data_IF_578998532473
#
_entry.id   IF_578998532473
#
_cell.length_a   1.000
_cell.length_b   1.000
_cell.length_c   1.000
_cell.angle_alpha   90.00
_cell.angle_beta   90.00
_cell.angle_gamma   90.00
#
_symmetry.space_group_name_H-M   'P 1'
#
loop_
_entity.id
_entity.type
_entity.pdbx_description
1 polymer ?
#
# COMPACT_ATOMS: atom_id res chain seq x y z
N UNK A 1 22.26 -31.73 -7.57
CA UNK A 1 21.04 -30.89 -6.93
C UNK A 1 21.75 -29.01 -6.79
N UNK A 2 21.39 -28.43 -8.22
CA UNK A 2 22.70 -27.34 -7.93
C UNK A 2 21.39 -26.63 -7.36
N UNK A 3 21.42 -25.95 -6.13
CA UNK A 3 21.01 -24.76 -5.57
C UNK A 3 21.02 -23.58 -6.43
N UNK A 4 20.02 -23.41 -7.19
CA UNK A 4 20.00 -21.85 -7.86
C UNK A 4 20.25 -20.95 -6.55
N UNK A 5 21.44 -20.30 -6.77
CA UNK A 5 22.27 -19.21 -5.86
C UNK A 5 20.73 -18.44 -7.01
N UNK A 6 20.18 -17.55 -5.83
CA UNK A 6 20.02 -16.06 -6.09
C UNK A 6 20.59 -15.42 -5.68
N UNK A 7 21.56 -14.81 -5.63
CA UNK A 7 22.81 -14.50 -5.11
C UNK A 7 22.50 -13.25 -4.12
N UNK A 8 21.57 -12.41 -4.78
CA UNK A 8 20.68 -11.39 -4.25
C UNK A 8 19.75 -11.55 -3.04
N UNK A 9 19.74 -12.59 -2.67
CA UNK A 9 18.93 -13.09 -1.54
C UNK A 9 19.22 -14.45 -0.72
N UNK A 10 19.98 -14.04 -0.02
CA UNK A 10 20.91 -14.91 1.22
C UNK A 10 19.50 -16.03 2.08
N UNK A 11 19.77 -16.82 2.61
CA UNK A 11 18.72 -17.27 3.31
C UNK A 11 18.65 -16.27 4.48
N UNK A 12 19.77 -16.30 5.20
CA UNK A 12 19.41 -15.73 6.37
C UNK A 12 18.82 -13.92 6.32
N UNK A 13 19.01 -13.36 5.01
CA UNK A 13 18.30 -12.59 5.03
C UNK A 13 17.16 -12.40 4.20
N UNK A 14 16.29 -13.30 3.99
CA UNK A 14 15.03 -14.32 3.50
C UNK A 14 14.37 -14.00 4.59
N UNK A 15 14.81 -15.06 5.65
CA UNK A 15 14.43 -15.44 7.34
C UNK A 15 14.05 -14.13 8.07
N UNK A 16 14.82 -12.60 8.27
CA UNK A 16 15.18 -11.60 8.67
C UNK A 16 13.84 -10.84 7.92
N UNK A 17 13.70 -10.63 6.64
CA UNK A 17 12.43 -9.89 6.18
C UNK A 17 11.41 -11.00 6.23
N UNK A 18 11.26 -12.18 6.27
CA UNK A 18 9.87 -12.82 6.73
C UNK A 18 9.56 -12.64 8.26
N UNK A 19 10.35 -12.45 9.23
CA UNK A 19 10.04 -12.17 10.55
C UNK A 19 9.70 -10.61 10.77
N UNK A 20 10.47 -9.82 10.33
CA UNK A 20 9.75 -8.20 9.79
C UNK A 20 8.09 -8.34 9.20
N UNK A 21 7.99 -8.98 8.07
CA UNK A 21 6.77 -9.08 7.71
C UNK A 21 5.46 -9.83 8.47
N UNK A 22 5.88 -10.50 9.31
CA UNK A 22 5.26 -11.48 10.01
C UNK A 22 4.95 -10.28 11.51
N UNK A 23 5.38 -9.43 12.09
CA UNK A 23 5.13 -8.30 13.09
C UNK A 23 4.35 -7.28 12.16
N UNK A 24 4.52 -6.57 10.92
CA UNK A 24 3.64 -6.39 10.08
C UNK A 24 2.56 -6.49 10.03
N UNK A 25 2.08 -8.09 9.66
CA UNK A 25 1.35 -8.92 8.89
C UNK A 25 -0.05 -8.83 10.46
N UNK A 26 0.48 -9.04 11.89
CA UNK A 26 0.65 -9.06 13.25
C UNK A 26 -0.32 -7.50 13.21
N UNK A 27 0.25 -6.61 13.01
CA UNK A 27 0.18 -5.35 13.15
C UNK A 27 -1.09 -4.23 12.83
N UNK A 28 -0.95 -4.85 11.11
CA UNK A 28 -1.88 -4.58 10.43
C UNK A 28 -3.47 -5.19 10.46
N UNK A 29 -2.92 -6.46 11.02
CA UNK A 29 -3.95 -7.49 11.34
C UNK A 29 -5.07 -6.55 13.06
N UNK A 30 -4.39 -6.39 13.91
CA UNK A 30 -4.94 -5.53 14.79
C UNK A 30 -5.29 -4.17 14.43
N UNK A 31 -4.97 -3.26 13.44
CA UNK A 31 -5.53 -2.12 12.93
C UNK A 31 -6.86 -2.74 11.87
N UNK A 32 -6.72 -3.40 11.09
CA UNK A 32 -8.38 -3.95 10.69
C UNK A 32 -9.08 -4.36 11.94
N UNK A 33 -8.70 -4.96 12.31
CA UNK A 33 -10.03 -5.50 13.55
C UNK A 33 -10.41 -4.23 14.15
N UNK A 34 -9.30 -3.35 14.79
CA UNK A 34 -10.05 -2.27 16.22
C UNK A 34 -10.86 -0.98 15.07
N UNK A 35 -10.44 -0.89 13.55
CA UNK A 35 -10.68 0.33 13.27
C UNK A 35 -12.10 0.59 12.39
N UNK A 36 -12.65 0.94 12.26
CA UNK A 36 -14.03 1.02 11.38
C UNK A 36 -14.33 2.10 9.97
N UNK A 37 -14.53 1.78 8.83
CA UNK A 37 -14.88 2.46 7.75
C UNK A 37 -13.58 2.52 6.46
N UNK A 38 -13.41 3.21 5.93
CA UNK A 38 -12.06 2.87 5.20
C UNK A 38 -10.98 2.40 5.34
N UNK A 39 -10.49 2.99 6.99
CA UNK A 39 -9.23 2.27 7.55
C UNK A 39 -8.94 1.34 7.97
N UNK A 40 -10.37 0.07 8.34
CA UNK A 40 -10.37 -0.85 8.30
C UNK A 40 -10.55 -2.02 6.71
N UNK A 41 -10.85 -1.05 6.21
CA UNK A 41 -10.36 -1.95 4.54
C UNK A 41 -9.28 -1.64 4.15
N UNK A 42 -8.54 -0.54 4.09
CA UNK A 42 -7.09 -0.12 3.69
C UNK A 42 -6.15 -1.08 4.38
N UNK A 43 -6.59 -1.24 6.12
CA UNK A 43 -5.38 -2.00 6.77
C UNK A 43 -5.27 -3.59 5.98
N UNK A 44 -6.98 -4.18 6.19
CA UNK A 44 -7.27 -5.84 5.34
C UNK A 44 -6.38 -5.49 4.08
N UNK A 45 -6.65 -4.57 3.39
CA UNK A 45 -5.29 -4.77 1.93
C UNK A 45 -3.68 -5.35 2.19
N UNK A 46 -3.26 -4.59 3.30
CA UNK A 46 -1.97 -4.12 3.41
C UNK A 46 -1.93 -5.55 3.82
N UNK A 47 -2.65 -6.47 5.33
CA UNK A 47 -3.04 -7.19 5.78
C UNK A 47 -2.51 -8.89 4.59
N UNK A 48 -3.14 -8.52 3.80
CA UNK A 48 -2.99 -9.72 2.56
C UNK A 48 -1.90 -9.56 2.24
N UNK A 49 -1.43 -8.25 2.07
CA UNK A 49 -0.38 -7.96 1.06
C UNK A 49 0.95 -8.19 1.86
N UNK A 50 0.67 -7.95 3.42
CA UNK A 50 1.96 -8.93 3.87
C UNK A 50 1.78 -10.46 3.92
N UNK A 51 1.06 -10.95 4.28
CA UNK A 51 0.86 -12.39 3.77
C UNK A 51 1.35 -12.79 2.74
N UNK A 52 0.93 -12.12 1.62
CA UNK A 52 1.33 -12.75 0.18
C UNK A 52 2.99 -12.38 0.07
N UNK A 53 3.73 -11.90 0.64
CA UNK A 53 4.62 -11.26 0.53
C UNK A 53 5.63 -12.31 1.55
N UNK A 54 5.11 -12.54 2.87
CA UNK A 54 5.75 -13.70 3.54
C UNK A 54 5.35 -15.15 3.08
N UNK A 55 4.50 -15.35 2.39
CA UNK A 55 4.79 -16.57 1.21
C UNK A 55 5.69 -16.52 0.24
N UNK A 56 5.64 -15.42 -0.28
CA UNK A 56 6.69 -15.41 -1.39
C UNK A 56 8.33 -15.19 -1.10
N UNK A 57 8.63 -15.24 0.23
CA UNK A 57 9.63 -15.54 0.99
C UNK A 57 10.20 -16.55 1.53
N UNK A 58 8.77 -17.71 1.83
CA UNK A 58 9.28 -18.91 2.91
C UNK A 58 8.66 -19.91 1.71
N UNK A 59 8.08 -19.20 0.18
CA UNK A 59 8.13 -20.65 -0.35
C UNK A 59 7.50 -19.84 -2.01
N UNK A 60 8.94 -19.69 -2.58
CA UNK A 60 9.25 -18.77 -3.54
C UNK A 60 8.49 -19.71 -4.99
N UNK A 61 8.40 -21.18 -4.24
CA UNK A 61 7.89 -21.95 -5.60
C UNK A 61 6.17 -22.32 -5.76
N UNK A 62 5.79 -21.63 -4.92
CA UNK A 62 4.15 -21.41 -4.81
C UNK A 62 3.24 -20.00 -5.58
N UNK A 63 4.60 -19.44 -5.41
CA UNK A 63 4.54 -18.15 -5.89
C UNK A 63 4.35 -17.77 -7.40
N UNK A 64 4.14 -19.07 -8.18
CA UNK A 64 4.04 -18.52 -9.27
C UNK A 64 2.43 -19.47 -9.84
N UNK A 65 1.65 -19.68 -8.40
CA UNK A 65 0.30 -20.23 -9.01
C UNK A 65 -0.17 -18.99 -9.44
N UNK A 66 -1.02 -19.49 -9.98
CA UNK A 66 -2.44 -18.58 -10.99
C UNK A 66 -3.37 -17.90 -9.82
N UNK A 67 -3.59 -18.64 -8.69
CA UNK A 67 -4.37 -18.48 -8.33
C UNK A 67 -4.40 -17.06 -6.77
N UNK A 68 -2.93 -16.79 -6.34
CA UNK A 68 -2.27 -15.79 -6.08
C UNK A 68 -2.50 -14.83 -6.95
N UNK A 69 -1.92 -14.83 -8.30
CA UNK A 69 -1.71 -13.31 -9.07
C UNK A 69 -3.54 -13.04 -9.09
N UNK A 70 -4.22 -13.62 -9.49
CA UNK A 70 -5.90 -13.28 -9.41
C UNK A 70 -6.41 -12.75 -8.34
N UNK A 71 -6.36 -13.63 -7.39
CA UNK A 71 -6.64 -12.77 -6.17
C UNK A 71 -5.80 -11.66 -5.76
N UNK A 72 -4.89 -10.91 -6.16
CA UNK A 72 -3.84 -9.84 -5.88
C UNK A 72 -4.51 -8.78 -7.00
N UNK A 73 -5.19 -8.95 -8.41
CA UNK A 73 -5.59 -8.43 -9.98
C UNK A 73 -6.61 -7.97 -9.06
N UNK A 74 -7.97 -9.31 -8.71
CA UNK A 74 -9.14 -8.85 -7.66
C UNK A 74 -8.94 -7.25 -6.92
N UNK A 75 -8.38 -7.39 -6.20
CA UNK A 75 -7.56 -6.47 -5.00
C UNK A 75 -7.22 -5.23 -5.59
N UNK A 76 -6.37 -5.39 -6.55
CA UNK A 76 -5.90 -4.09 -7.49
C UNK A 76 -7.24 -3.55 -8.45
N UNK A 77 -7.94 -4.30 -8.74
CA UNK A 77 -9.38 -3.44 -9.47
C UNK A 77 -9.99 -3.35 -8.10
N UNK A 78 -10.47 -4.12 -6.67
CA UNK A 78 -11.04 -2.76 -6.01
C UNK A 78 -10.60 -1.87 -5.17
N UNK A 79 -9.15 -1.66 -4.85
CA UNK A 79 -8.62 -0.31 -4.76
C UNK A 79 -9.13 0.50 -5.61
N UNK A 80 -8.67 0.41 -6.71
CA UNK A 80 -9.08 1.05 -7.88
C UNK A 80 -10.52 1.68 -7.86
N UNK A 81 -10.82 0.73 -7.85
CA UNK A 81 -12.87 0.99 -7.79
C UNK A 81 -12.86 1.93 -6.42
N UNK A 82 -12.26 1.37 -5.40
CA UNK A 82 -12.59 2.21 -3.95
C UNK A 82 -12.38 3.57 -4.32
N UNK A 83 -10.89 3.98 -4.60
CA UNK A 83 -10.49 5.41 -5.15
C UNK A 83 -11.48 6.16 -5.77
N UNK A 84 -12.29 5.69 -6.87
CA UNK A 84 -13.01 6.31 -7.82
C UNK A 84 -14.47 6.56 -6.68
N UNK A 85 -14.92 5.65 -6.32
CA UNK A 85 -16.30 5.55 -5.57
C UNK A 85 -16.06 6.44 -4.56
N UNK A 86 -15.07 6.93 -3.79
CA UNK A 86 -15.01 7.46 -2.58
C UNK A 86 -14.40 9.25 -3.25
N UNK A 87 -13.87 8.95 -4.39
CA UNK A 87 -13.89 10.22 -5.24
C UNK A 87 -14.92 10.95 -5.73
N UNK A 88 -15.77 10.19 -5.76
CA UNK A 88 -17.15 10.99 -6.26
C UNK A 88 -17.49 11.21 -4.76
N UNK A 89 -18.08 10.50 -3.90
CA UNK A 89 -18.50 10.38 -2.47
C UNK A 89 -17.61 11.92 -1.84
N UNK A 90 -16.76 12.00 -1.57
CA UNK A 90 -16.03 13.11 -1.10
C UNK A 90 -15.43 13.89 -1.82
N UNK A 91 -15.97 14.09 -3.27
CA UNK A 91 -15.63 15.26 -3.96
C UNK A 91 -13.78 15.36 -4.60
N UNK A 92 -12.89 14.52 -3.61
CA UNK A 92 -11.33 14.75 -3.42
C UNK A 92 -10.80 13.18 -4.17
N UNK A 93 -9.82 12.92 -4.46
CA UNK A 93 -8.85 11.55 -5.00
C UNK A 93 -8.15 11.80 -3.80
N UNK A 94 -8.58 10.32 -3.13
CA UNK A 94 -7.82 10.11 -2.48
C UNK A 94 -6.39 9.28 -2.22
N UNK A 95 -5.06 10.37 -2.26
CA UNK A 95 -3.86 9.18 -2.81
C UNK A 95 -3.56 7.91 -2.24
N UNK A 96 -4.21 7.77 -1.05
CA UNK A 96 -3.52 6.36 -0.42
C UNK A 96 -4.72 5.20 -1.33
N UNK A 97 -5.69 5.32 -1.51
CA UNK A 97 -6.13 4.69 -2.52
C UNK A 97 -5.61 4.29 -3.98
N UNK A 98 -5.16 5.45 -4.37
CA UNK A 98 -4.63 4.73 -5.30
C UNK A 98 -3.12 4.06 -5.21
N UNK A 99 -2.28 4.83 -4.28
CA UNK A 99 -1.26 4.17 -3.81
C UNK A 99 -1.27 2.66 -3.69
N UNK A 100 -2.47 2.32 -2.80
CA UNK A 100 -2.64 0.76 -2.36
C UNK A 100 -2.88 0.51 -4.02
N UNK A 101 -3.99 0.92 -4.56
CA UNK A 101 -4.32 0.41 -5.90
C UNK A 101 -2.70 -0.55 -6.69
N UNK A 102 -1.93 0.61 -6.87
CA UNK A 102 -0.68 0.50 -7.36
C UNK A 102 0.26 -0.65 -7.22
N UNK A 103 -0.05 -0.66 -5.37
CA UNK A 103 1.06 -1.40 -5.03
C UNK A 103 0.20 -2.89 -4.73
N UNK A 104 -0.86 -2.92 -4.84
CA UNK A 104 -1.34 -4.64 -4.86
C UNK A 104 -1.27 -4.68 -6.30
N UNK A 105 -1.10 -3.80 -7.94
CA UNK A 105 -0.69 -4.23 -9.19
C UNK A 105 0.63 -4.47 -9.09
N UNK A 106 1.38 -3.94 -8.27
CA UNK A 106 3.10 -4.48 -8.14
C UNK A 106 2.72 -6.21 -7.84
N UNK A 107 2.63 -6.79 -6.60
CA UNK A 107 1.77 -7.94 -6.04
C UNK A 107 1.32 -8.62 -7.42
N UNK A 108 0.99 -8.39 -7.95
CA UNK A 108 0.04 -9.09 -9.18
C UNK A 108 1.69 -9.40 -10.16
N UNK A 109 1.88 -8.02 -10.33
CA UNK A 109 3.22 -8.21 -11.36
C UNK A 109 4.18 -9.13 -11.08
N UNK A 110 4.84 -8.96 -9.69
CA UNK A 110 5.69 -9.67 -9.05
C UNK A 110 5.03 -11.36 -8.76
N UNK A 111 3.86 -11.69 -9.25
CA UNK A 111 3.99 -13.35 -9.19
C UNK A 111 3.25 -13.33 -11.03
N UNK A 112 3.75 -12.50 -11.50
CA UNK A 112 3.57 -13.03 -12.90
C UNK A 112 5.04 -13.83 -13.10
N UNK A 113 5.02 -14.95 -14.38
CA UNK A 113 6.14 -15.79 -14.86
C UNK A 113 7.04 -14.45 -14.84
N UNK A 114 8.59 -15.02 -14.99
CA UNK A 114 9.44 -14.15 -15.24
C UNK A 114 9.84 -13.64 -16.39
N UNK A 115 9.69 -14.78 -17.52
CA UNK A 115 9.60 -14.56 -19.16
C UNK A 115 8.61 -13.42 -19.61
N UNK A 116 7.38 -13.08 -18.83
CA UNK A 116 6.32 -12.47 -19.22
C UNK A 116 6.77 -11.18 -18.54
N UNK A 117 7.42 -10.57 -17.83
CA UNK A 117 7.97 -9.44 -16.97
C UNK A 117 8.76 -8.93 -17.63
N UNK A 118 8.93 -7.34 -18.84
CA UNK A 118 9.83 -6.35 -19.40
C UNK A 118 10.20 -5.71 -17.88
N UNK A 119 11.85 -5.97 -18.63
CA UNK A 119 12.61 -5.41 -17.53
C UNK A 119 12.24 -3.57 -17.30
N UNK A 120 11.91 -2.74 -18.15
CA UNK A 120 11.49 -1.67 -17.92
C UNK A 120 10.44 -0.99 -17.41
N UNK A 121 9.57 -2.50 -16.77
CA UNK A 121 7.77 -2.42 -16.16
C UNK A 121 8.39 -2.67 -14.70
N UNK A 122 9.52 -3.83 -14.25
CA UNK A 122 10.18 -3.75 -13.32
C UNK A 122 11.25 -2.86 -12.58
N UNK A 123 11.52 -1.97 -13.78
CA UNK A 123 12.38 -0.85 -13.90
C UNK A 123 11.11 0.63 -12.40
N UNK A 124 9.97 0.56 -12.89
CA UNK A 124 8.88 1.54 -13.02
C UNK A 124 8.71 1.25 -11.53
N UNK A 125 8.57 0.09 -11.51
CA UNK A 125 7.68 -0.56 -10.27
C UNK A 125 8.96 -0.51 -8.86
N UNK A 126 10.02 -0.83 -9.53
CA UNK A 126 11.54 -0.46 -8.19
C UNK A 126 11.46 1.11 -7.76
N UNK A 127 11.72 1.87 -8.66
CA UNK A 127 11.57 3.67 -8.43
C UNK A 127 10.48 3.86 -8.14
N UNK A 128 9.54 3.40 -8.19
CA UNK A 128 7.79 3.71 -7.94
C UNK A 128 8.19 3.16 -6.04
N UNK A 129 8.17 1.77 -6.04
CA UNK A 129 8.19 1.48 -4.53
C UNK A 129 9.46 1.95 -3.44
N UNK A 130 10.39 2.48 -4.48
CA UNK A 130 11.96 3.10 -3.51
C UNK A 130 10.92 4.77 -3.00
N UNK A 131 10.53 4.99 -4.31
CA UNK A 131 9.93 6.65 -3.69
C UNK A 131 8.91 6.81 -2.85
N UNK A 132 8.16 5.34 -2.48
CA UNK A 132 6.92 5.13 -1.48
C UNK A 132 7.76 4.95 0.09
N UNK A 133 8.73 4.26 0.09
CA UNK A 133 9.57 4.26 1.46
C UNK A 133 9.98 5.30 1.66
N UNK A 134 10.50 6.31 1.41
CA UNK A 134 11.66 7.78 1.33
C UNK A 134 10.20 8.41 1.45
N UNK A 135 8.67 8.09 1.14
CA UNK A 135 7.54 8.87 1.45
C UNK A 135 6.66 8.67 2.92
N UNK A 136 6.74 7.28 2.94
CA UNK A 136 6.64 6.71 4.13
C UNK A 136 7.34 6.83 5.56
N UNK A 137 8.68 6.81 5.16
CA UNK A 137 10.20 6.70 6.54
C UNK A 137 10.00 8.12 6.64
N UNK A 138 9.74 9.51 5.78
CA UNK A 138 9.92 10.71 6.48
C UNK A 138 8.60 11.84 6.18
N UNK A 139 7.32 10.66 6.12
CA UNK A 139 6.32 11.29 6.85
C UNK A 139 5.59 11.81 5.28
N UNK A 140 6.01 12.07 3.81
CA UNK A 140 5.57 12.90 3.18
C UNK A 140 3.82 12.71 3.01
N UNK A 141 3.11 11.86 3.24
CA UNK A 141 2.37 11.28 3.07
C UNK A 141 1.23 12.23 4.05
N UNK A 142 1.73 12.62 5.09
CA UNK A 142 0.97 13.11 6.48
C UNK A 142 0.77 14.58 5.59
N UNK A 143 1.74 14.98 4.97
CA UNK A 143 2.12 16.51 4.03
C UNK A 143 1.30 17.12 3.06
N UNK A 144 0.70 15.98 2.45
CA UNK A 144 -0.02 16.06 1.31
C UNK A 144 -1.45 16.83 1.17
N UNK A 145 -1.20 18.05 0.44
CA UNK A 145 -2.62 19.02 0.47
C UNK A 145 -4.07 18.44 0.49
N UNK A 146 -4.13 17.23 -0.28
CA UNK A 146 -5.53 16.77 -0.51
C UNK A 146 -6.14 16.08 0.82
N UNK A 147 -5.27 15.84 1.98
CA UNK A 147 -5.60 15.55 3.29
C UNK A 147 -6.36 16.72 3.83
N UNK A 148 -5.60 17.91 3.45
CA UNK A 148 -5.98 19.46 3.97
C UNK A 148 -6.77 20.29 3.72
N UNK A 149 -7.61 19.75 2.24
CA UNK A 149 -9.37 20.44 2.07
C UNK A 149 -10.06 20.29 2.99
N UNK A 150 -9.90 19.81 4.43
CA UNK A 150 -10.83 19.76 5.42
C UNK A 150 -11.65 20.56 5.81
N UNK A 151 -10.68 21.96 5.92
CA UNK A 151 -10.73 23.14 6.65
C UNK A 151 -10.99 24.13 5.98
N UNK A 152 -11.92 24.51 5.54
CA UNK A 152 -12.03 26.14 5.22
C UNK A 152 -11.76 26.98 5.94
N UNK A 153 -10.44 27.79 5.11
CA UNK A 153 -9.66 28.91 5.64
C UNK A 153 -11.50 29.62 6.15
N UNK A 154 -11.84 30.03 7.34
CA UNK A 154 -12.97 31.11 7.59
C UNK A 154 -12.08 32.20 7.43
N UNK A 155 -12.88 33.10 6.55
CA UNK A 155 -12.57 34.13 6.49
C UNK A 155 -13.07 35.03 7.44
N UNK A 156 -12.05 35.66 8.93
CA UNK A 156 -13.01 36.33 9.84
C UNK A 156 -13.52 37.38 9.79
N UNK A 157 -14.99 37.35 8.66
CA UNK A 157 -15.98 38.08 8.10
C UNK A 157 -17.59 37.81 8.49
N UNK A 158 -17.99 38.14 9.52
CA UNK A 158 -19.06 39.69 9.95
C UNK A 158 -20.50 38.30 9.63
N UNK A 159 -21.02 37.84 10.61
CA UNK A 159 -22.15 37.43 10.91
C UNK A 159 -23.20 37.86 10.08
N UNK A 160 -23.49 37.19 9.41
CA UNK A 160 -25.16 36.24 8.35
C UNK A 160 -25.02 35.13 8.57
N UNK A 161 -26.49 34.92 8.22
CA UNK A 161 -27.05 33.95 9.06
C UNK A 161 -27.27 32.53 8.22
N UNK A 162 -27.02 30.95 8.70
CA UNK A 162 -26.48 30.54 7.93
C UNK A 162 -27.00 29.92 6.42
N UNK A 163 -26.31 30.01 5.18
CA UNK A 163 -26.62 29.56 4.23
C UNK A 163 -26.08 28.82 4.31
N UNK A 164 -27.52 27.62 3.87
CA UNK A 164 -26.96 26.13 3.26
C UNK A 164 -25.02 25.55 3.10
N UNK A 165 -24.39 25.68 3.88
CA UNK A 165 -23.35 25.29 3.92
C UNK A 165 -22.99 24.04 3.35
N UNK A 166 -22.66 23.64 2.33
CA UNK A 166 -22.11 22.62 1.70
C UNK A 166 -21.17 21.51 2.27
N UNK A 167 -21.79 20.23 3.06
CA UNK A 167 -20.89 19.66 3.45
C UNK A 167 -19.31 19.39 3.02
N UNK A 168 -18.89 20.07 4.26
CA UNK A 168 -17.13 20.07 4.41
C UNK A 168 -16.66 18.71 3.81
N UNK A 169 -15.83 18.75 2.88
CA UNK A 169 -15.68 17.25 2.60
C UNK A 169 -14.81 16.46 4.00
N UNK A 170 -15.20 15.91 4.34
CA UNK A 170 -14.23 15.51 5.20
C UNK A 170 -13.55 13.79 4.65
N UNK A 171 -12.54 13.43 4.04
CA UNK A 171 -11.94 12.84 3.55
C UNK A 171 -11.27 11.13 4.69
N UNK A 172 -12.23 10.44 4.72
CA UNK A 172 -12.48 9.58 5.16
C UNK A 172 -11.05 8.21 5.44
N UNK A 173 -10.29 8.89 4.76
CA UNK A 173 -8.68 7.94 5.04
C UNK A 173 -7.59 8.91 4.73
N UNK A 174 -6.70 9.31 6.09
CA UNK A 174 -5.73 10.05 5.98
C UNK A 174 -4.62 9.15 6.27
N UNK A 175 -3.19 9.41 6.01
CA UNK A 175 -2.01 9.08 6.67
C UNK A 175 -1.95 8.93 7.87
N UNK A 176 -2.30 7.88 8.87
CA UNK A 176 -2.18 7.93 9.91
C UNK A 176 -0.41 8.05 10.35
N UNK A 177 -0.70 9.20 11.35
CA UNK A 177 0.53 9.64 12.02
C UNK A 177 1.57 8.87 13.00
N UNK A 178 1.02 7.89 12.97
CA UNK A 178 1.44 6.63 14.25
C UNK A 178 3.24 6.42 13.49
N UNK A 179 4.06 6.39 14.20
CA UNK A 179 5.32 6.65 13.29
C UNK A 179 5.23 4.54 13.02
N UNK A 180 4.55 3.80 13.83
CA UNK A 180 4.77 2.42 13.08
C UNK A 180 4.07 1.92 12.51
N UNK A 181 3.17 2.66 12.33
CA UNK A 181 2.16 2.40 10.53
C UNK A 181 3.30 2.99 9.60
N UNK A 182 3.81 4.41 9.86
CA UNK A 182 4.95 5.11 8.55
C UNK A 182 5.90 3.60 8.56
N UNK A 183 6.55 3.35 9.27
CA UNK A 183 7.13 2.16 9.20
C UNK A 183 7.19 1.04 8.89
N UNK A 184 6.25 0.61 9.32
CA UNK A 184 5.54 -0.99 8.65
C UNK A 184 5.28 -0.55 6.88
N UNK A 185 4.35 0.28 6.47
CA UNK A 185 4.61 0.60 5.16
C UNK A 185 5.91 1.24 4.51
N UNK A 186 6.95 1.59 4.95
CA UNK A 186 7.93 1.42 4.36
C UNK A 186 8.79 0.31 4.48
N UNK A 187 8.73 -0.81 5.80
CA UNK A 187 9.28 -1.61 5.50
C UNK A 187 8.76 -2.82 4.67
N UNK A 188 7.51 -2.66 4.20
CA UNK A 188 6.90 -3.65 3.19
C UNK A 188 6.87 -3.08 1.71
N UNK A 189 7.51 -1.61 1.66
CA UNK A 189 7.58 -1.31 0.07
C UNK A 189 8.85 -1.39 0.15
N UNK A 190 9.97 -1.50 0.84
CA UNK A 190 11.56 -1.70 0.84
C UNK A 190 11.31 -3.23 0.25
N UNK A 191 10.35 -4.03 1.25
CA UNK A 191 10.63 -5.42 1.01
C UNK A 191 10.04 -6.02 -0.24
N UNK A 192 9.21 -5.10 -1.12
CA UNK A 192 8.72 -5.57 -2.21
C UNK A 192 9.17 -5.21 -3.25
N UNK A 193 9.97 -3.60 -3.42
CA UNK A 193 11.33 -3.21 -4.28
C UNK A 193 12.25 -4.43 -4.36
N UNK A 194 12.67 -4.75 -3.35
CA UNK A 194 13.59 -6.04 -2.93
C UNK A 194 13.53 -6.89 -3.69
N UNK A 195 12.32 -7.77 -3.65
CA UNK A 195 12.07 -8.85 -4.21
C UNK A 195 11.96 -8.46 -5.79
N UNK A 196 11.50 -7.30 -6.24
CA UNK A 196 11.53 -7.34 -7.52
C UNK A 196 12.96 -7.40 -8.23
N UNK A 197 13.83 -6.47 -7.58
CA UNK A 197 14.86 -6.96 -7.78
C UNK A 197 16.15 -7.96 -7.66
N UNK A 198 15.08 -9.13 -7.24
CA UNK A 198 16.20 -10.16 -6.37
C UNK A 198 15.61 -11.25 -7.65
N UNK A 199 14.41 -11.45 -8.33
CA UNK A 199 13.52 -11.96 -8.73
C UNK A 199 13.59 -12.50 -10.59
#
# INVERSE_FOLDING_TARGET
MGAMSMPLLPSWLRLAWTAVLCGVLVLHLVHAWAMPGQRRWWHAGHTVMAAGMVVMYLLPHLTRQVPGAALFAVLTASSAGAAIVFRYREGVLNPLWVASAVDMLAMTYMLLPAAVRPAWLTGVFVTYLTVQVGMWALGLWDRTPAFHRSGGAEPAVLDVPPSNAAPTAVVGLRAHSTPTVRLSLAAMTASMAYMLVAM
#
